data_IF_686779399626
#
_entry.id   IF_686779399626
#
_cell.length_a   1.000
_cell.length_b   1.000
_cell.length_c   1.000
_cell.angle_alpha   90.00
_cell.angle_beta   90.00
_cell.angle_gamma   90.00
#
_symmetry.space_group_name_H-M   'P 1'
#
loop_
_entity.id
_entity.type
_entity.pdbx_description
1 polymer ?
#
# COMPACT_ATOMS: atom_id res chain seq x y z
N UNK A 1 -11.47 -4.02 -2.49
CA UNK A 1 -11.81 -5.40 -1.87
C UNK A 1 -12.02 -5.54 -0.53
N UNK A 2 -12.70 -6.12 0.48
CA UNK A 2 -12.74 -6.07 1.60
C UNK A 2 -12.86 -7.40 2.92
N UNK A 3 -12.32 -7.41 3.81
CA UNK A 3 -12.80 -8.43 4.76
C UNK A 3 -13.36 -7.38 5.83
N UNK A 4 -14.76 -8.38 6.11
CA UNK A 4 -16.02 -7.76 7.29
C UNK A 4 -15.44 -8.60 8.75
N UNK A 5 -14.80 -9.98 8.25
CA UNK A 5 -14.40 -10.32 9.94
C UNK A 5 -12.90 -10.64 10.12
N UNK A 6 -12.49 -10.33 11.31
CA UNK A 6 -11.18 -10.70 11.64
C UNK A 6 -10.73 -12.21 11.48
N UNK A 7 -11.41 -12.92 11.44
CA UNK A 7 -11.32 -14.63 11.56
C UNK A 7 -10.95 -14.93 9.82
N UNK A 8 -11.65 -13.99 8.90
CA UNK A 8 -11.60 -14.40 7.55
C UNK A 8 -9.82 -14.35 7.29
N UNK A 9 -9.01 -13.56 7.99
CA UNK A 9 -7.60 -13.63 7.72
C UNK A 9 -7.26 -14.80 7.67
N UNK A 10 -6.45 -15.35 6.35
CA UNK A 10 -5.58 -16.32 5.92
C UNK A 10 -4.52 -16.41 6.46
N UNK A 11 -3.79 -17.69 7.08
CA UNK A 11 -1.91 -16.99 7.35
C UNK A 11 -1.38 -17.18 5.80
N UNK A 12 -0.30 -16.45 5.75
CA UNK A 12 0.68 -17.18 5.03
C UNK A 12 1.78 -17.96 5.37
N UNK A 13 2.59 -18.83 4.09
CA UNK A 13 3.71 -19.31 4.58
C UNK A 13 4.65 -18.44 5.16
N UNK A 14 5.76 -18.66 6.28
CA UNK A 14 6.52 -17.67 6.57
C UNK A 14 7.57 -17.31 5.45
N UNK A 15 8.29 -16.41 4.97
CA UNK A 15 9.45 -16.22 4.53
C UNK A 15 10.13 -17.54 5.46
N UNK A 16 11.42 -17.78 4.51
CA UNK A 16 12.74 -18.40 4.41
C UNK A 16 13.48 -17.49 5.61
N UNK A 17 13.49 -16.33 5.54
CA UNK A 17 14.03 -15.05 6.08
C UNK A 17 13.13 -14.41 7.65
N UNK A 18 13.59 -13.73 8.42
CA UNK A 18 13.05 -13.18 9.27
C UNK A 18 12.11 -11.77 8.65
N UNK A 19 10.98 -11.50 9.13
CA UNK A 19 10.85 -10.05 8.71
C UNK A 19 10.50 -9.33 10.15
N UNK A 20 10.52 -8.40 10.33
CA UNK A 20 10.29 -7.60 11.39
C UNK A 20 9.08 -5.80 10.75
N UNK A 21 8.51 -5.63 11.78
CA UNK A 21 7.57 -4.86 11.04
C UNK A 21 7.64 -3.75 11.98
N UNK A 22 7.90 -2.30 11.57
CA UNK A 22 8.25 -0.97 12.71
C UNK A 22 6.89 -0.19 12.00
N UNK A 23 6.96 0.35 13.57
CA UNK A 23 6.17 1.97 12.88
C UNK A 23 6.99 2.82 13.08
N UNK A 24 6.38 3.21 11.84
CA UNK A 24 7.44 5.01 11.53
C UNK A 24 6.79 6.14 13.05
N UNK A 25 7.23 6.05 13.98
CA UNK A 25 6.98 7.09 15.25
C UNK A 25 7.14 8.56 14.85
N UNK A 26 8.18 8.88 13.76
CA UNK A 26 8.29 10.14 12.96
C UNK A 26 7.58 10.43 11.76
N UNK A 27 6.65 10.90 11.56
CA UNK A 27 5.84 11.08 10.20
C UNK A 27 6.83 12.07 9.38
N UNK A 28 6.97 11.59 8.28
CA UNK A 28 8.27 11.95 7.21
C UNK A 28 7.54 11.87 5.59
N UNK A 29 7.44 13.43 4.97
CA UNK A 29 7.25 13.30 4.06
C UNK A 29 8.60 12.71 2.79
N UNK A 30 9.40 13.00 2.76
CA UNK A 30 10.27 12.32 2.41
C UNK A 30 10.05 10.66 2.48
N UNK A 31 10.52 10.25 3.99
CA UNK A 31 10.73 8.88 3.91
C UNK A 31 9.34 8.01 2.85
N UNK A 32 7.94 8.86 2.94
CA UNK A 32 6.96 8.07 2.34
C UNK A 32 6.71 8.75 1.06
N UNK A 33 7.20 9.86 0.40
CA UNK A 33 7.73 9.84 -0.73
C UNK A 33 8.76 8.71 -1.44
N UNK A 34 10.23 8.43 -0.71
CA UNK A 34 10.91 7.56 -1.06
C UNK A 34 10.10 6.07 -1.10
N UNK A 35 9.18 5.67 -0.14
CA UNK A 35 9.05 4.30 0.16
C UNK A 35 7.41 3.90 -1.05
N UNK A 36 7.11 5.36 -1.08
CA UNK A 36 6.06 5.24 -2.23
C UNK A 36 6.76 5.06 -4.25
N UNK A 37 8.07 5.86 -4.28
CA UNK A 37 8.61 5.96 -5.65
C UNK A 37 9.13 4.21 -5.12
N UNK A 38 10.31 4.12 -4.62
CA UNK A 38 10.45 2.34 -4.64
C UNK A 38 9.96 1.53 -4.99
N UNK A 39 8.99 1.35 -4.48
CA UNK A 39 7.43 0.46 -4.46
C UNK A 39 6.68 0.78 -5.73
N UNK A 40 6.18 1.80 -5.48
CA UNK A 40 4.91 2.25 -7.14
C UNK A 40 5.49 2.28 -8.13
N UNK A 41 7.20 2.39 -8.63
CA UNK A 41 7.47 2.73 -9.93
C UNK A 41 7.40 1.62 -10.80
N UNK A 42 6.83 0.49 -10.43
CA UNK A 42 6.69 -0.96 -11.38
C UNK A 42 5.54 -1.56 -11.16
N UNK A 43 4.55 -0.93 -10.28
CA UNK A 43 3.16 -1.69 -10.60
C UNK A 43 2.10 -0.12 -10.66
N UNK A 44 2.65 1.15 -11.41
CA UNK A 44 1.68 2.21 -11.65
C UNK A 44 0.99 3.22 -10.37
N UNK A 45 2.24 3.17 -9.63
CA UNK A 45 1.51 4.12 -8.52
C UNK A 45 1.65 5.68 -9.19
N UNK A 46 0.31 5.87 -9.55
CA UNK A 46 0.84 7.59 -10.36
C UNK A 46 0.29 8.34 -9.71
N UNK A 47 -0.71 8.18 -8.70
CA UNK A 47 -2.25 9.41 -7.64
C UNK A 47 -1.21 10.15 -7.47
N UNK A 48 0.03 9.94 -6.64
CA UNK A 48 0.86 11.18 -5.84
C UNK A 48 1.73 11.52 -6.63
N UNK A 49 1.69 11.57 -7.61
CA UNK A 49 3.22 12.20 -8.80
C UNK A 49 2.93 13.61 -8.72
N UNK A 50 2.13 14.24 -8.65
CA UNK A 50 1.79 15.26 -8.60
C UNK A 50 2.17 16.22 -7.27
N UNK A 51 2.41 14.96 -6.60
CA UNK A 51 2.00 15.81 -5.11
C UNK A 51 3.37 16.92 -5.14
N UNK A 52 2.78 17.71 -4.26
CA UNK A 52 4.46 18.74 -3.67
C UNK A 52 4.65 18.38 -2.33
N UNK A 53 6.16 18.81 -1.49
CA UNK A 53 6.42 18.36 -0.54
C UNK A 53 5.39 18.94 0.43
N UNK A 54 4.54 19.89 0.33
CA UNK A 54 3.52 20.82 1.30
C UNK A 54 2.30 19.53 1.64
N UNK A 55 1.89 18.69 0.11
CA UNK A 55 0.82 17.90 0.09
C UNK A 55 1.24 16.26 0.50
N UNK A 56 2.41 15.61 0.79
CA UNK A 56 3.17 14.78 1.28
C UNK A 56 3.22 14.98 2.60
N UNK A 57 3.84 15.93 3.45
CA UNK A 57 3.77 16.53 4.89
C UNK A 57 1.91 16.42 5.55
N UNK A 58 1.33 17.39 4.35
CA UNK A 58 -0.05 17.63 5.05
C UNK A 58 -0.75 15.55 5.12
N UNK A 59 -0.74 14.87 4.07
CA UNK A 59 -1.05 12.95 4.24
C UNK A 59 -0.02 12.25 5.10
N UNK A 60 1.05 12.62 5.82
CA UNK A 60 1.44 11.72 6.75
C UNK A 60 1.65 12.21 8.00
N UNK A 61 1.18 13.78 8.13
CA UNK A 61 0.86 14.27 9.53
C UNK A 61 -0.11 13.96 10.56
N UNK A 62 -1.29 13.43 9.45
CA UNK A 62 -2.64 12.91 9.81
C UNK A 62 -2.85 11.85 11.16
N UNK A 63 -3.39 12.36 12.02
CA UNK A 63 -3.61 11.11 12.75
C UNK A 63 -3.92 10.03 12.81
N UNK A 64 -4.99 10.43 11.86
CA UNK A 64 -5.62 8.48 11.27
C UNK A 64 -4.72 8.08 10.15
N UNK A 65 -3.19 8.23 10.03
CA UNK A 65 -2.00 7.48 9.25
C UNK A 65 -1.36 7.10 10.00
N UNK A 66 -0.86 5.43 9.32
CA UNK A 66 0.20 4.72 10.30
C UNK A 66 0.75 4.18 9.20
N UNK A 67 2.10 4.83 8.75
CA UNK A 67 3.44 4.30 7.50
C UNK A 67 4.04 3.23 8.88
N UNK A 68 4.32 1.84 7.86
CA UNK A 68 5.08 0.69 8.50
C UNK A 68 5.83 0.39 7.34
N UNK A 69 7.19 0.05 8.01
CA UNK A 69 8.40 -0.46 7.94
C UNK A 69 8.38 -1.50 7.90
N UNK A 70 8.23 -2.56 6.51
CA UNK A 70 9.30 -3.97 6.84
C UNK A 70 10.40 -4.26 6.59
N UNK A 71 11.42 -4.79 7.52
CA UNK A 71 12.66 -4.76 7.59
C UNK A 71 12.92 -6.09 7.41
N UNK A 72 13.82 -6.94 6.62
CA UNK A 72 14.61 -7.96 6.58
C UNK A 72 15.94 -7.68 6.29
N UNK A 73 16.91 -8.82 7.03
CA UNK A 73 18.18 -8.54 6.45
C UNK A 73 18.70 -7.34 6.87
N UNK A 74 18.57 -6.25 7.37
CA UNK A 74 18.82 -4.81 7.89
C UNK A 74 18.78 -4.00 6.52
N UNK A 75 17.77 -4.51 6.02
CA UNK A 75 16.78 -3.69 3.89
C UNK A 75 15.35 -3.53 4.28
N UNK A 76 15.41 -2.66 4.17
CA UNK A 76 13.68 -2.26 3.79
C UNK A 76 13.64 -3.15 2.33
N UNK A 77 12.36 -4.17 2.82
CA UNK A 77 11.73 -5.17 2.45
C UNK A 77 10.52 -4.54 1.84
N UNK A 78 9.21 -3.43 2.13
CA UNK A 78 8.67 -2.66 2.07
C UNK A 78 8.25 -2.32 3.06
N UNK A 79 6.76 -1.73 2.44
CA UNK A 79 6.20 -0.84 3.23
C UNK A 79 4.53 -1.06 3.16
N UNK A 80 3.96 -0.98 3.89
CA UNK A 80 2.38 -0.41 4.12
C UNK A 80 1.69 0.83 5.29
N UNK A 81 0.87 1.39 4.01
CA UNK A 81 0.11 2.76 4.90
C UNK A 81 -1.65 2.29 5.22
N UNK A 82 -1.86 2.13 6.43
CA UNK A 82 -3.20 1.97 7.08
C UNK A 82 -3.35 3.53 7.66
N UNK A 83 -5.36 3.77 7.33
CA UNK A 83 -6.10 4.83 7.41
C UNK A 83 -6.93 4.29 8.20
N UNK A 84 -6.90 4.77 9.49
CA UNK A 84 -8.24 4.95 10.56
C UNK A 84 -9.54 5.53 9.93
N UNK A 85 -10.33 4.88 9.78
CA UNK A 85 -11.48 6.14 9.05
C UNK A 85 -13.15 5.43 10.38
N UNK A 86 -13.79 6.55 9.71
CA UNK A 86 -14.81 7.05 10.18
C UNK A 86 -15.69 5.47 10.50
N UNK A 87 -16.41 5.06 11.72
CA UNK A 87 -17.16 4.22 11.39
C UNK A 87 -16.62 2.66 11.99
N UNK A 88 -15.23 2.84 11.71
CA UNK A 88 -14.79 1.65 12.31
C UNK A 88 -13.80 0.75 10.77
N UNK A 89 -13.78 1.45 10.26
CA UNK A 89 -13.31 0.84 8.71
C UNK A 89 -11.92 1.36 8.68
N UNK A 90 -10.78 0.77 8.50
CA UNK A 90 -9.25 0.47 8.27
C UNK A 90 -9.03 0.40 6.66
N UNK A 91 -8.25 1.59 6.20
CA UNK A 91 -7.94 1.38 4.63
C UNK A 91 -6.51 1.03 4.77
N UNK A 92 -6.26 -0.26 4.09
CA UNK A 92 -5.02 -0.35 3.63
C UNK A 92 -4.75 0.34 3.01
N UNK A 93 -4.23 1.43 2.68
CA UNK A 93 -4.12 2.47 1.00
C UNK A 93 -2.78 2.28 -0.19
N UNK A 94 -1.81 1.44 1.07
CA UNK A 94 -0.47 1.08 -0.11
C UNK A 94 -0.18 -0.20 0.45
N UNK A 95 0.45 -0.94 0.29
CA UNK A 95 1.08 -2.08 0.92
C UNK A 95 2.20 -2.87 -0.55
N UNK A 96 3.11 -2.55 0.11
CA UNK A 96 4.37 -3.82 -1.61
C UNK A 96 5.52 -4.12 -0.90
N UNK A 97 6.19 -4.70 -1.67
CA UNK A 97 7.85 -4.98 -1.36
C UNK A 97 8.31 -4.10 -2.31
N UNK A 98 9.72 -3.84 -2.34
CA UNK A 98 10.92 -3.04 -2.71
C UNK A 98 10.87 -4.10 -3.83
N UNK A 99 11.82 -3.92 -4.98
CA UNK A 99 12.05 -4.84 -6.24
C UNK A 99 12.81 -5.87 -5.57
N UNK A 100 14.04 -5.82 -4.63
CA UNK A 100 14.70 -6.61 -3.99
C UNK A 100 14.00 -7.90 -3.40
N UNK A 101 12.73 -7.44 -2.77
CA UNK A 101 12.04 -8.99 -2.29
C UNK A 101 10.59 -9.54 -3.21
N UNK A 102 10.74 -8.88 -4.55
CA UNK A 102 9.54 -9.24 -4.96
C UNK A 102 10.14 -10.59 -5.80
N UNK A 103 8.50 -11.47 -5.50
CA UNK A 103 9.16 -12.69 -6.09
C UNK A 103 9.76 -13.98 -5.27
N UNK A 104 10.53 -13.87 -3.94
CA UNK A 104 11.01 -14.33 -3.33
C UNK A 104 10.06 -15.08 -2.05
N UNK A 105 8.41 -14.81 -2.24
CA UNK A 105 7.80 -15.69 -1.13
C UNK A 105 7.13 -14.49 0.12
N UNK A 106 7.93 -13.12 0.13
CA UNK A 106 7.22 -12.72 0.71
C UNK A 106 6.05 -11.65 1.16
N UNK A 107 5.51 -11.44 -0.26
CA UNK A 107 4.38 -10.52 -0.82
C UNK A 107 3.14 -10.90 0.56
N UNK A 108 2.88 -12.74 0.61
CA UNK A 108 1.87 -13.17 1.05
C UNK A 108 1.89 -12.94 2.77
N UNK A 109 3.24 -13.05 3.26
CA UNK A 109 3.49 -12.41 4.85
C UNK A 109 3.37 -10.92 4.94
N UNK A 110 3.72 -10.44 4.03
CA UNK A 110 3.35 -8.56 4.18
C UNK A 110 2.21 -8.28 4.00
N UNK A 111 1.25 -8.74 3.26
CA UNK A 111 -0.39 -8.57 3.50
C UNK A 111 -1.00 -8.95 4.49
N UNK A 112 -0.59 -10.33 4.95
CA UNK A 112 -1.61 -11.00 6.49
C UNK A 112 -0.70 -9.89 7.47
N UNK A 113 0.68 -9.31 7.60
CA UNK A 113 1.23 -9.03 8.87
C UNK A 113 0.22 -7.20 8.56
N UNK A 114 0.09 -6.75 7.64
CA UNK A 114 -0.66 -5.57 7.33
C UNK A 114 -1.77 -5.81 7.61
N UNK A 115 -2.54 -6.92 7.18
CA UNK A 115 -4.13 -6.99 7.72
C UNK A 115 -4.59 -7.24 9.40
N UNK A 116 -3.18 -8.12 9.70
CA UNK A 116 -3.54 -8.46 11.58
C UNK A 116 -3.56 -6.99 11.57
N UNK A 117 -2.43 -5.91 11.46
CA UNK A 117 -2.46 -4.34 12.36
C UNK A 117 -3.66 -3.42 11.78
N UNK A 118 -3.98 -3.59 10.53
CA UNK A 118 -5.49 -3.32 10.18
C UNK A 118 -6.57 -3.54 11.47
N UNK A 119 -6.94 -4.92 11.58
CA UNK A 119 -7.43 -4.78 12.54
C UNK A 119 -7.49 -4.45 13.87
N UNK A 120 -6.23 -4.68 14.28
CA UNK A 120 -5.74 -4.29 15.88
C UNK A 120 -5.44 -2.32 16.19
N UNK A 121 -6.89 -1.96 15.02
CA UNK A 121 -6.71 -0.41 15.03
C UNK A 121 -6.76 0.41 16.75
N UNK A 122 -7.60 -0.08 17.74
CA UNK A 122 -7.11 0.17 19.10
C UNK A 122 -5.52 0.31 19.61
N UNK A 123 -5.13 -0.23 19.30
CA UNK A 123 -3.89 -0.42 19.50
C UNK A 123 -2.77 0.66 18.36
N UNK A 124 -2.97 1.03 17.96
CA UNK A 124 -2.10 1.54 16.80
C UNK A 124 -2.58 3.65 16.58
N UNK A 125 -3.63 3.66 17.00
CA UNK A 125 -4.60 5.06 17.35
C UNK A 125 -5.05 5.53 18.15
N UNK A 126 -5.14 6.74 18.87
CA UNK A 126 -5.59 7.20 20.23
C UNK A 126 -6.55 6.71 20.58
N UNK A 127 -6.78 6.98 21.78
CA UNK A 127 -7.70 6.25 23.16
C UNK A 127 -9.19 6.21 22.17
N UNK A 128 -9.83 5.56 21.74
CA UNK A 128 -11.42 5.68 21.84
C UNK A 128 -11.49 4.70 20.49
N UNK A 129 -10.58 4.18 19.60
CA UNK A 129 -10.81 3.84 17.96
C UNK A 129 -10.32 2.43 18.54
N UNK A 130 -12.27 1.72 18.75
CA UNK A 130 -12.53 0.19 18.70
C UNK A 130 -11.41 -0.11 17.86
N UNK A 131 -11.78 -2.31 18.01
CA UNK A 131 -10.84 -2.48 16.72
C UNK A 131 -11.92 -2.76 15.43
N UNK A 132 -11.08 -2.47 14.39
CA UNK A 132 -11.87 -2.18 13.10
C UNK A 132 -13.16 -2.72 12.86
N UNK A 133 -13.98 -2.35 12.61
CA UNK A 133 -15.36 -3.21 11.47
C UNK A 133 -15.30 -3.91 10.18
N UNK A 134 -14.03 -3.03 9.42
CA UNK A 134 -13.90 -3.75 8.37
C UNK A 134 -12.58 -3.03 8.33
N UNK A 135 -11.95 -4.43 7.10
CA UNK A 135 -10.46 -3.50 6.85
C UNK A 135 -10.84 -3.92 5.02
N UNK A 136 -10.22 -2.46 4.09
CA UNK A 136 -10.30 -3.02 3.08
C UNK A 136 -9.45 -2.43 2.29
N UNK A 137 -9.09 -2.34 1.12
CA UNK A 137 -8.11 -1.76 0.14
C UNK A 137 -8.62 -1.72 -1.65
N UNK A 138 -8.05 -1.11 -2.07
CA UNK A 138 -8.08 -0.84 -3.61
C UNK A 138 -6.59 -1.31 -4.60
N UNK A 139 -7.21 -1.94 -5.36
CA UNK A 139 -5.94 -3.08 -6.58
C UNK A 139 -6.84 -2.39 -7.30
N UNK A 140 -6.03 -2.56 -8.85
CA UNK A 140 -6.63 -2.85 -10.10
C UNK A 140 -5.49 -3.78 -10.95
N UNK A 141 -5.58 -3.80 -12.20
CA UNK A 141 -5.55 -4.47 -13.07
C UNK A 141 -4.23 -3.51 -13.49
N UNK A 142 -3.58 -2.50 -12.82
CA UNK A 142 -2.33 -2.28 -13.12
C UNK A 142 -1.35 -2.68 -12.14
N UNK A 143 -1.42 -2.87 -11.42
CA UNK A 143 -0.54 -3.51 -10.25
C UNK A 143 -0.09 -4.55 -10.54
N UNK A 144 0.73 -4.90 -9.55
CA UNK A 144 1.59 -6.64 -9.69
C UNK A 144 0.77 -7.52 -9.86
N UNK A 145 0.60 -8.33 -10.86
CA UNK A 145 -0.06 -9.59 -11.75
C UNK A 145 -0.46 -10.43 -10.37
N UNK A 146 0.00 -10.44 -9.27
CA UNK A 146 -0.32 -11.56 -8.33
C UNK A 146 -1.04 -10.93 -7.25
N UNK A 147 -1.53 -9.29 -7.40
CA UNK A 147 -1.90 -8.73 -6.00
C UNK A 147 -3.08 -9.07 -5.73
N UNK A 148 -4.04 -9.50 -6.44
CA UNK A 148 -5.39 -9.72 -6.81
C UNK A 148 -5.43 -11.26 -6.04
N UNK A 149 -4.84 -12.06 -6.58
CA UNK A 149 -4.72 -13.09 -5.71
C UNK A 149 -3.77 -13.02 -4.54
N UNK A 150 -3.35 -12.64 -4.38
CA UNK A 150 -2.53 -12.69 -2.96
C UNK A 150 -3.81 -12.36 -2.17
N UNK A 151 -4.63 -10.67 -1.81
CA UNK A 151 -5.17 -10.60 -1.23
C UNK A 151 -6.43 -11.60 -1.21
N UNK A 152 -6.69 -12.09 -2.29
CA UNK A 152 -7.83 -13.06 -1.78
C UNK A 152 -7.66 -14.52 -1.30
N UNK A 153 -6.47 -14.93 -1.50
CA UNK A 153 -5.30 -16.16 -0.38
C UNK A 153 -5.50 -15.89 0.96
N UNK A 154 -5.50 -14.45 1.21
CA UNK A 154 -5.78 -13.85 2.75
C UNK A 154 -7.00 -13.47 3.84
N UNK A 155 -8.18 -13.80 2.13
CA UNK A 155 -9.28 -13.98 2.45
C UNK A 155 -10.42 -12.80 2.30
N UNK A 156 -9.34 -11.57 1.73
CA UNK A 156 -10.35 -11.09 0.96
C UNK A 156 -11.56 -11.09 -0.34
N UNK A 157 -12.31 -10.64 -0.07
CA UNK A 157 -13.60 -10.78 -0.88
C UNK A 157 -13.78 -9.28 -1.83
N UNK A 158 -13.92 -9.50 -3.12
CA UNK A 158 -14.54 -8.45 -4.03
C UNK A 158 -15.62 -7.76 -3.26
N UNK A 159 -15.46 -6.56 -3.43
CA UNK A 159 -17.01 -5.76 -2.85
C UNK A 159 -17.20 -5.05 -4.12
N UNK A 160 -16.69 -4.34 -4.85
CA UNK A 160 -16.61 -3.73 -5.89
C UNK A 160 -16.07 -3.53 -7.06
N UNK A 161 -16.42 -3.27 -8.67
CA UNK A 161 -15.35 -3.12 -9.47
C UNK A 161 -15.50 -2.16 -10.09
N UNK A 162 -14.71 -1.26 -10.88
CA UNK A 162 -14.99 0.07 -11.89
C UNK A 162 -14.21 -0.23 -12.65
N UNK A 163 -14.49 0.27 -13.90
CA UNK A 163 -13.57 0.42 -15.52
C UNK A 163 -13.64 1.73 -15.40
N UNK A 164 -11.92 2.38 -15.94
CA UNK A 164 -11.91 3.57 -15.99
C UNK A 164 -10.84 3.94 -16.88
N UNK A 165 -10.62 5.32 -17.30
CA UNK A 165 -9.10 5.72 -17.64
C UNK A 165 -8.38 5.84 -17.00
N UNK A 166 -7.34 5.03 -16.73
CA UNK A 166 -5.86 5.75 -15.81
C UNK A 166 -4.61 6.23 -16.92
N UNK A 167 -4.22 7.40 -15.80
CA UNK A 167 -2.97 7.96 -16.89
C UNK A 167 -1.51 7.29 -16.52
N UNK A 168 -1.03 6.29 -17.45
CA UNK A 168 0.16 5.68 -17.04
C UNK A 168 1.14 6.13 -17.52
N UNK A 169 2.48 6.19 -16.83
CA UNK A 169 4.04 6.68 -17.25
C UNK A 169 4.55 6.32 -18.37
N UNK A 170 5.15 6.83 -19.60
CA UNK A 170 5.78 6.05 -20.83
C UNK A 170 6.82 5.30 -20.43
N UNK A 171 7.01 3.71 -20.54
CA UNK A 171 7.45 3.05 -20.12
C UNK A 171 9.45 3.34 -20.22
N UNK A 172 9.17 4.15 -21.18
CA UNK A 172 10.69 4.28 -21.56
C UNK A 172 11.24 5.88 -20.91
N UNK A 173 10.60 6.58 -20.34
CA UNK A 173 10.60 7.08 -18.94
C UNK A 173 10.94 6.67 -18.40
N UNK A 174 11.81 7.40 -17.05
CA UNK A 174 12.43 6.54 -15.71
C UNK A 174 11.03 6.46 -14.55
N UNK A 175 11.01 5.17 -14.52
CA UNK A 175 10.17 5.23 -13.59
C UNK A 175 9.01 6.57 -12.47
N UNK A 176 10.09 7.45 -11.90
CA UNK A 176 9.81 8.40 -11.19
C UNK A 176 10.47 9.78 -12.37
N UNK A 177 9.87 10.63 -13.07
CA UNK A 177 9.77 11.50 -13.20
C UNK A 177 10.39 12.90 -12.26
N UNK A 178 11.83 13.22 -12.47
CA UNK A 178 11.68 14.61 -11.55
C UNK A 178 10.79 15.43 -11.53
N UNK A 179 10.69 16.00 -10.29
CA UNK A 179 9.83 16.97 -10.10
C UNK A 179 10.28 18.24 -11.87
N UNK A 180 9.76 18.70 -12.64
CA UNK A 180 10.25 19.10 -13.47
C UNK A 180 11.04 18.92 -14.88
N UNK A 181 10.87 17.41 -14.62
CA UNK A 181 11.60 16.80 -16.11
C UNK A 181 10.37 17.10 -17.43
N UNK A 182 10.83 18.02 -18.48
CA UNK A 182 9.69 17.88 -19.20
C UNK A 182 9.84 16.72 -19.98
N UNK A 183 10.16 15.80 -19.96
CA UNK A 183 9.87 14.52 -20.66
C UNK A 183 9.18 13.48 -19.45
N UNK A 184 8.72 14.02 -18.66
CA UNK A 184 7.53 13.78 -17.43
C UNK A 184 5.91 13.78 -18.56
N UNK A 185 6.38 14.62 -19.52
CA UNK A 185 4.75 14.97 -20.63
C UNK A 185 4.09 13.50 -21.19
N UNK A 186 5.49 12.85 -21.22
CA UNK A 186 4.98 11.39 -22.45
C UNK A 186 4.09 10.47 -21.53
N UNK A 187 2.59 10.55 -21.41
CA UNK A 187 1.64 9.90 -21.08
C UNK A 187 1.17 9.10 -21.70
N UNK A 188 0.57 7.89 -21.52
CA UNK A 188 -0.36 6.74 -22.57
C UNK A 188 -1.63 7.13 -21.43
N UNK A 189 -2.64 6.51 -22.02
CA UNK A 189 -3.89 6.53 -21.37
C UNK A 189 -3.81 5.24 -21.24
N UNK A 190 -4.09 3.92 -19.94
CA UNK A 190 -4.72 2.49 -20.11
C UNK A 190 -6.25 2.62 -19.95
N UNK A 191 -6.93 1.57 -19.83
CA UNK A 191 -7.90 1.18 -18.98
C UNK A 191 -7.40 0.58 -17.81
N UNK A 192 -8.04 1.43 -16.75
CA UNK A 192 -7.74 0.79 -15.54
C UNK A 192 -9.06 -0.06 -14.86
N UNK A 193 -8.96 -0.88 -14.53
CA UNK A 193 -10.33 -2.00 -13.69
C UNK A 193 -9.75 -1.65 -12.16
N UNK A 194 -10.70 -0.97 -11.61
CA UNK A 194 -10.77 -0.52 -10.17
C UNK A 194 -10.89 -1.82 -9.44
N UNK A 195 -10.88 -2.44 -8.26
CA UNK A 195 -11.44 -3.04 -7.70
C UNK A 195 -11.36 -2.77 -6.34
N UNK A 196 -12.53 -2.04 -5.57
CA UNK A 196 -12.82 -2.21 -4.07
C UNK A 196 -13.20 -3.18 -3.19
#
# INVERSE_FOLDING_TARGET
MEMLDAADLRPAPLPGVEMTFTLAGVPSADVNRALYAMVGARVCWTDRFPWTHADWRAWVERPELSTWLAMAEGTIAGFFELEAQPGGDTEIHLVGLTPAFVGRGYGGYLVEQCTRRAWQRGELWAAGSGPASRVWLRTSTLDHPNAMANYRRRGFKVAAETTGPKLVPDPRVAPWPLPHDPRSASRRFQEEELIT
#
